data_IF_219402084802
#
_entry.id   IF_219402084802
#
_cell.length_a   1.000
_cell.length_b   1.000
_cell.length_c   1.000
_cell.angle_alpha   90.00
_cell.angle_beta   90.00
_cell.angle_gamma   90.00
#
_symmetry.space_group_name_H-M   'P 1'
#
loop_
_entity.id
_entity.type
_entity.pdbx_description
1 polymer ?
#
# COMPACT_ATOMS: atom_id res chain seq x y z
N UNK A 1 9.94 33.52 31.17
CA UNK A 1 10.84 32.94 30.10
C UNK A 1 10.15 32.49 29.79
N UNK A 2 9.49 32.25 28.31
CA UNK A 2 8.63 31.09 27.53
C UNK A 2 9.27 30.18 27.17
N UNK A 3 9.38 29.08 27.52
CA UNK A 3 9.50 27.64 26.87
C UNK A 3 9.03 27.72 25.39
N UNK A 4 9.65 28.18 24.22
CA UNK A 4 9.12 27.69 23.03
C UNK A 4 9.00 25.77 22.91
N UNK A 5 7.75 26.05 23.06
CA UNK A 5 7.15 24.09 22.31
C UNK A 5 7.99 24.43 21.03
N UNK A 6 9.14 23.92 20.53
CA UNK A 6 9.92 23.21 19.29
C UNK A 6 8.65 21.68 19.38
N UNK A 7 7.79 21.74 18.66
CA UNK A 7 7.18 21.47 17.69
C UNK A 7 8.03 20.30 17.00
N UNK A 8 8.05 19.02 17.24
CA UNK A 8 8.58 17.98 16.32
C UNK A 8 8.21 18.34 15.20
N UNK A 9 9.18 18.13 14.64
CA UNK A 9 8.64 18.37 12.89
C UNK A 9 9.09 17.37 12.51
N UNK A 10 7.76 16.27 12.46
CA UNK A 10 7.67 15.27 11.58
C UNK A 10 9.13 15.16 10.71
N UNK A 11 9.81 13.95 11.24
CA UNK A 11 10.72 13.56 9.52
C UNK A 11 10.28 12.30 8.77
N UNK A 12 9.69 12.89 7.73
CA UNK A 12 9.32 11.92 6.73
C UNK A 12 10.01 11.10 6.31
N UNK A 13 11.57 11.22 6.53
CA UNK A 13 12.83 10.21 6.18
C UNK A 13 12.47 8.58 6.80
N UNK A 14 11.19 8.86 7.86
CA UNK A 14 11.04 7.49 8.77
C UNK A 14 9.58 7.09 8.24
N UNK A 15 9.83 5.43 8.53
CA UNK A 15 8.53 5.12 7.96
C UNK A 15 7.37 5.36 8.92
N UNK A 16 7.17 6.18 10.69
CA UNK A 16 6.29 6.41 11.07
C UNK A 16 5.97 8.31 10.65
N UNK A 17 7.41 8.82 10.67
CA UNK A 17 6.90 10.09 10.05
C UNK A 17 6.53 10.35 8.80
N UNK A 18 6.89 9.22 8.11
CA UNK A 18 6.24 9.09 6.44
C UNK A 18 4.97 9.00 6.82
N UNK A 19 4.18 8.29 7.45
CA UNK A 19 2.83 7.79 7.46
C UNK A 19 2.11 9.49 8.28
N UNK A 20 2.63 9.69 9.35
CA UNK A 20 2.19 10.66 10.43
C UNK A 20 2.35 11.94 9.25
N UNK A 21 3.24 12.66 8.63
CA UNK A 21 2.91 13.40 7.66
C UNK A 21 1.87 13.15 6.09
N UNK A 22 1.48 11.84 5.91
CA UNK A 22 0.43 12.00 4.46
C UNK A 22 -0.82 11.97 5.67
N UNK A 23 -1.41 11.29 6.62
CA UNK A 23 -2.48 11.96 7.43
C UNK A 23 -2.45 13.02 7.65
N UNK A 24 -1.60 14.13 8.11
CA UNK A 24 -1.84 15.75 8.03
C UNK A 24 -2.35 16.34 7.01
N UNK A 25 -1.30 15.25 5.52
CA UNK A 25 -1.72 16.36 3.74
C UNK A 25 -3.08 15.47 3.48
N UNK A 26 -3.17 14.45 3.21
CA UNK A 26 -4.03 13.95 2.75
C UNK A 26 -5.06 14.50 2.94
N UNK A 27 -5.95 15.10 3.46
CA UNK A 27 -7.42 15.02 3.94
C UNK A 27 -7.70 16.15 3.00
N UNK A 28 -6.68 17.18 3.50
CA UNK A 28 -6.90 18.61 2.43
C UNK A 28 -6.96 19.04 1.02
N UNK A 29 -6.01 17.32 0.39
CA UNK A 29 -6.11 16.97 -0.82
C UNK A 29 -7.59 16.59 -1.51
N UNK A 30 -7.99 15.13 -0.77
CA UNK A 30 -9.12 14.60 -0.67
C UNK A 30 -10.52 15.75 -0.64
N UNK A 31 -10.26 16.67 0.26
CA UNK A 31 -11.30 17.31 -0.12
C UNK A 31 -11.27 18.83 -1.05
N UNK A 32 -10.19 19.30 -1.58
CA UNK A 32 -9.95 20.30 -2.06
C UNK A 32 -9.31 20.80 -3.54
N UNK A 33 -9.21 19.09 -3.86
CA UNK A 33 -8.85 18.68 -5.11
C UNK A 33 -9.95 19.51 -6.26
N UNK A 34 -9.88 20.14 -7.08
CA UNK A 34 -8.14 20.24 -7.30
C UNK A 34 -7.75 22.01 -7.05
N UNK A 35 -9.26 22.66 -6.27
CA UNK A 35 -8.85 24.12 -5.39
C UNK A 35 -7.80 23.69 -4.30
N UNK A 36 -6.98 23.11 -4.54
CA UNK A 36 -5.83 22.80 -3.28
C UNK A 36 -4.96 24.22 -3.23
N UNK A 37 -4.65 24.91 -2.08
CA UNK A 37 -3.73 26.24 -1.79
C UNK A 37 -3.23 25.77 -2.54
N UNK A 38 -1.81 26.87 -2.79
CA UNK A 38 -0.49 26.76 -3.60
C UNK A 38 0.27 26.50 -2.63
N UNK A 39 0.38 27.29 -1.17
CA UNK A 39 1.42 26.68 0.02
C UNK A 39 1.31 24.54 0.36
N UNK A 40 -0.28 24.21 0.15
CA UNK A 40 -0.33 23.19 0.15
C UNK A 40 0.24 21.65 -0.72
N UNK A 41 0.48 22.98 -2.18
CA UNK A 41 0.74 22.27 -2.99
C UNK A 41 2.95 22.36 -2.82
N UNK A 42 2.96 23.21 -2.36
CA UNK A 42 4.52 23.28 -1.84
C UNK A 42 5.09 22.77 -0.53
N UNK A 43 4.05 22.45 0.53
CA UNK A 43 4.22 21.39 1.38
C UNK A 43 4.21 19.70 0.93
N UNK A 44 3.40 19.70 -0.67
CA UNK A 44 3.47 18.08 -0.76
C UNK A 44 4.84 17.77 -1.55
N UNK A 45 5.50 18.84 -2.28
CA UNK A 45 6.32 19.39 -2.71
C UNK A 45 7.45 18.81 -2.35
N UNK A 46 8.10 19.64 -1.12
CA UNK A 46 9.06 19.29 0.11
C UNK A 46 8.48 17.85 0.98
N UNK A 47 7.11 17.54 0.97
CA UNK A 47 7.67 15.94 1.76
C UNK A 47 7.64 15.00 0.68
N UNK A 48 7.85 15.44 -0.68
CA UNK A 48 8.01 14.43 -1.66
C UNK A 48 9.60 14.34 -2.14
N UNK A 49 10.25 15.66 -1.74
CA UNK A 49 11.48 15.58 -2.10
C UNK A 49 12.37 15.31 -0.65
N UNK A 50 11.96 15.10 0.54
CA UNK A 50 12.56 14.95 1.74
C UNK A 50 12.07 13.26 2.18
N UNK A 51 10.93 12.52 1.31
CA UNK A 51 10.89 11.11 1.02
C UNK A 51 11.53 10.56 -0.02
N UNK A 52 11.72 10.84 -1.21
CA UNK A 52 12.24 10.60 -2.06
C UNK A 52 14.05 11.04 -1.58
N UNK A 53 14.62 11.59 -0.99
CA UNK A 53 15.58 11.60 -0.84
C UNK A 53 16.40 10.73 0.93
N UNK A 54 15.53 10.21 1.46
CA UNK A 54 15.25 9.21 2.18
C UNK A 54 15.51 7.78 1.67
N UNK A 55 15.91 6.73 2.97
CA UNK A 55 15.76 5.48 3.00
C UNK A 55 15.21 4.15 2.39
N UNK A 56 13.84 4.83 2.62
CA UNK A 56 12.45 4.31 2.37
C UNK A 56 12.46 3.65 0.63
N UNK A 57 13.07 4.43 -0.39
CA UNK A 57 13.14 4.13 -1.46
C UNK A 57 14.08 2.67 -1.96
N UNK A 58 14.76 3.16 -1.19
CA UNK A 58 15.74 2.22 -1.33
C UNK A 58 15.64 0.52 -0.52
N UNK A 59 14.77 0.79 0.75
CA UNK A 59 14.41 -0.07 1.47
C UNK A 59 13.20 -0.90 0.84
N UNK A 60 12.18 -0.27 0.02
CA UNK A 60 11.49 -0.82 -0.73
C UNK A 60 11.87 -1.89 -1.84
N UNK A 61 12.80 -1.09 -2.31
CA UNK A 61 13.73 -1.56 -3.78
C UNK A 61 14.37 -2.99 -3.44
N UNK A 62 15.30 -2.72 -2.71
CA UNK A 62 15.86 -3.77 -1.85
C UNK A 62 14.78 -5.35 -0.96
N UNK A 63 13.95 -4.82 -0.69
CA UNK A 63 13.25 -6.27 -0.12
C UNK A 63 11.86 -6.37 -0.73
N UNK A 64 11.35 -5.76 -1.43
CA UNK A 64 10.06 -6.09 -1.91
C UNK A 64 10.03 -5.56 -3.58
N UNK A 65 11.37 -5.19 -4.48
CA UNK A 65 11.05 -5.08 -5.92
C UNK A 65 12.30 -6.22 -6.24
N UNK A 66 13.86 -5.78 -5.62
CA UNK A 66 14.62 -6.92 -6.21
C UNK A 66 14.32 -8.06 -6.08
N UNK A 67 13.68 -8.96 -5.46
CA UNK A 67 14.05 -10.46 -5.54
C UNK A 67 12.44 -10.98 -7.30
N UNK A 68 11.71 -9.56 -6.98
CA UNK A 68 10.90 -10.11 -7.95
C UNK A 68 11.57 -9.85 -10.06
N UNK A 69 12.43 -8.59 -9.95
CA UNK A 69 12.69 -7.97 -10.81
C UNK A 69 14.37 -8.02 -11.33
N UNK A 70 14.54 -9.17 -10.79
CA UNK A 70 16.57 -9.31 -10.92
C UNK A 70 17.01 -8.59 -11.82
N UNK A 71 16.29 -8.58 -13.41
CA UNK A 71 17.10 -8.47 -14.71
C UNK A 71 17.05 -7.12 -15.14
N UNK A 72 16.08 -6.47 -13.91
CA UNK A 72 15.92 -4.32 -14.62
C UNK A 72 15.84 -3.74 -13.25
N UNK A 73 16.76 -3.34 -13.06
CA UNK A 73 16.84 -2.08 -12.24
C UNK A 73 16.28 -0.79 -11.87
N UNK A 74 15.00 -1.10 -11.64
CA UNK A 74 13.66 -0.69 -11.11
C UNK A 74 13.99 0.41 -10.00
N UNK A 75 13.63 1.79 -10.64
CA UNK A 75 13.61 2.72 -9.78
C UNK A 75 12.94 3.10 -8.80
N UNK A 76 12.40 3.28 -7.40
CA UNK A 76 11.36 3.44 -6.35
C UNK A 76 11.52 4.86 -6.42
N UNK A 77 10.16 5.51 -7.17
CA UNK A 77 9.66 7.28 -6.65
C UNK A 77 8.58 7.35 -5.83
N UNK A 78 8.77 8.16 -4.95
CA UNK A 78 7.54 8.82 -4.41
C UNK A 78 7.18 9.94 -5.25
N UNK A 79 6.16 10.17 -5.92
CA UNK A 79 5.27 10.94 -7.29
C UNK A 79 4.17 11.25 -6.61
N UNK A 80 3.77 12.81 -7.09
CA UNK A 80 2.53 13.56 -6.49
C UNK A 80 1.96 13.78 -8.12
N UNK A 81 0.93 14.80 -8.07
CA UNK A 81 0.05 14.80 -8.93
C UNK A 81 0.78 14.46 -10.53
N UNK A 82 -0.05 14.06 -11.00
CA UNK A 82 0.17 13.48 -12.42
C UNK A 82 -1.25 13.52 -13.43
N UNK A 83 -0.70 14.32 -14.19
CA UNK A 83 -1.75 14.92 -15.37
C UNK A 83 -3.06 15.72 -14.80
N UNK A 84 -2.70 16.23 -13.13
CA UNK A 84 -4.19 16.92 -12.56
C UNK A 84 -4.96 16.03 -11.75
N UNK A 85 -4.34 14.66 -11.37
CA UNK A 85 -4.73 13.88 -10.37
C UNK A 85 -3.81 13.32 -9.48
N UNK A 86 -4.86 13.37 -8.17
CA UNK A 86 -3.94 12.50 -6.80
C UNK A 86 -5.13 11.67 -6.35
N UNK A 87 -4.67 10.78 -6.20
CA UNK A 87 -5.54 9.40 -4.78
C UNK A 87 -6.25 8.06 -5.78
N UNK A 88 -5.89 8.40 -7.30
CA UNK A 88 -6.69 7.15 -8.10
C UNK A 88 -5.68 6.14 -8.10
N UNK A 89 -4.51 6.12 -7.58
CA UNK A 89 -4.02 4.95 -7.63
C UNK A 89 -2.72 5.36 -6.26
N UNK A 90 -2.52 3.87 -5.84
CA UNK A 90 -1.56 3.49 -4.57
C UNK A 90 -0.26 3.74 -5.18
N UNK A 91 -0.07 2.43 -6.08
CA UNK A 91 1.35 2.00 -6.60
C UNK A 91 1.42 2.05 -8.15
N UNK A 92 1.92 2.45 -8.47
CA UNK A 92 2.04 1.80 -10.10
C UNK A 92 3.58 1.44 -10.79
N UNK A 93 3.96 0.41 -11.13
CA UNK A 93 4.43 -0.31 -12.25
C UNK A 93 5.11 -0.01 -13.70
N UNK A 94 5.74 0.80 -13.95
CA UNK A 94 5.74 0.56 -15.29
C UNK A 94 7.17 0.29 -16.00
N UNK A 95 6.88 -0.49 -16.52
CA UNK A 95 8.49 -1.44 -17.00
C UNK A 95 8.87 -1.06 -18.25
N UNK A 96 8.33 -0.21 -18.97
CA UNK A 96 9.10 0.75 -20.06
C UNK A 96 9.99 1.54 -19.45
N UNK A 97 9.53 2.44 -18.21
CA UNK A 97 10.39 3.61 -17.84
C UNK A 97 11.15 2.65 -16.70
N UNK A 98 11.16 1.22 -16.52
CA UNK A 98 11.56 0.63 -15.05
C UNK A 98 11.58 2.07 -13.96
N UNK A 99 10.38 2.43 -13.59
CA UNK A 99 10.32 3.09 -12.58
C UNK A 99 9.09 2.16 -11.87
N UNK A 100 9.07 2.49 -10.67
CA UNK A 100 7.59 2.38 -9.62
C UNK A 100 7.49 3.55 -9.07
N UNK A 101 6.23 4.12 -8.84
CA UNK A 101 5.67 5.12 -8.41
C UNK A 101 4.74 4.77 -7.24
N UNK A 102 5.21 5.35 -6.22
CA UNK A 102 4.21 5.54 -5.32
C UNK A 102 3.41 6.76 -4.80
N UNK A 103 2.20 6.87 -5.20
CA UNK A 103 1.03 8.07 -4.75
C UNK A 103 1.11 8.03 -3.43
N UNK A 104 1.83 9.25 -2.31
CA UNK A 104 1.14 9.12 -1.07
C UNK A 104 0.20 9.52 -0.16
N UNK A 105 -0.82 10.29 -1.06
CA UNK A 105 -2.62 10.28 -1.21
C UNK A 105 -3.17 9.13 -1.52
N UNK A 106 -2.79 8.45 -2.58
CA UNK A 106 -3.41 6.85 -3.26
C UNK A 106 -2.86 6.31 -2.47
N UNK A 107 -2.02 6.02 -1.37
CA UNK A 107 -1.67 4.92 -0.14
C UNK A 107 -2.77 5.17 0.83
N UNK A 108 -2.25 6.73 1.04
CA UNK A 108 -3.83 7.08 2.01
C UNK A 108 -5.00 6.44 1.49
N UNK A 109 -5.48 6.82 0.61
CA UNK A 109 -6.81 6.01 0.28
C UNK A 109 -6.92 4.61 0.43
N UNK A 110 -5.75 3.60 -0.03
CA UNK A 110 -5.67 2.65 0.09
C UNK A 110 -6.01 2.12 1.67
N UNK A 111 -5.49 2.71 2.98
CA UNK A 111 -5.52 2.59 3.89
C UNK A 111 -6.77 2.83 4.60
N UNK A 112 -7.51 4.07 3.83
CA UNK A 112 -8.72 4.10 4.58
C UNK A 112 -9.73 3.29 3.78
N UNK A 113 -9.53 2.78 2.62
CA UNK A 113 -10.57 2.00 1.99
C UNK A 113 -10.74 0.51 2.68
N UNK A 114 -9.42 0.40 3.80
CA UNK A 114 -9.45 -1.03 4.64
C UNK A 114 -10.33 -0.43 6.05
N UNK A 115 -10.58 0.58 6.42
CA UNK A 115 -11.32 1.29 7.58
C UNK A 115 -12.72 1.31 7.39
N UNK A 116 -13.17 0.94 6.20
CA UNK A 116 -14.44 1.33 5.84
C UNK A 116 -15.22 0.10 5.49
N UNK A 117 -13.83 -1.26 5.50
CA UNK A 117 -14.59 -2.72 5.31
C UNK A 117 -15.48 -3.08 5.91
N UNK A 118 -15.47 -2.89 6.70
CA UNK A 118 -16.51 -3.39 7.97
C UNK A 118 -18.30 -3.32 7.67
N UNK A 119 -18.57 -1.96 7.00
CA UNK A 119 -19.60 -1.24 6.28
C UNK A 119 -20.06 -1.87 5.07
N UNK A 120 -18.38 -1.77 4.02
CA UNK A 120 -18.85 -2.21 2.82
C UNK A 120 -19.00 -3.85 2.79
N UNK A 121 -18.76 -4.89 4.12
CA UNK A 121 -18.93 -6.30 4.39
C UNK A 121 -20.77 -6.31 4.59
N UNK A 122 -20.96 -5.47 5.24
CA UNK A 122 -22.66 -5.60 5.53
C UNK A 122 -23.10 -5.49 4.29
N UNK A 123 -22.84 -4.60 3.40
CA UNK A 123 -23.49 -3.68 2.25
C UNK A 123 -23.36 -4.94 1.27
N UNK A 124 -22.33 -5.85 1.16
CA UNK A 124 -22.19 -7.07 -0.03
C UNK A 124 -23.04 -8.28 0.57
N UNK A 125 -22.82 -8.28 1.79
CA UNK A 125 -23.77 -9.57 2.38
C UNK A 125 -25.15 -9.20 1.83
N UNK A 126 -25.97 -7.79 2.47
CA UNK A 126 -27.42 -8.16 1.59
C UNK A 126 -27.71 -7.91 -0.08
N UNK A 127 -25.88 -7.74 -0.71
CA UNK A 127 -26.17 -7.65 -1.76
C UNK A 127 -26.00 -9.38 -2.81
N UNK A 128 -25.70 -10.29 -1.61
CA UNK A 128 -25.57 -11.80 -2.17
C UNK A 128 -24.25 -11.88 -2.39
N UNK A 129 -23.28 -10.72 -2.91
CA UNK A 129 -22.29 -10.48 -3.26
C UNK A 129 -21.01 -11.43 -2.42
N UNK A 130 -20.58 -12.76 -2.40
CA UNK A 130 -19.87 -13.27 -1.60
C UNK A 130 -18.17 -12.99 -1.61
N UNK A 131 -18.13 -12.40 -3.17
CA UNK A 131 -16.43 -12.43 -3.49
C UNK A 131 -16.15 -11.10 -2.96
N UNK A 132 -17.09 -9.90 -2.89
CA UNK A 132 -16.91 -9.26 -2.06
C UNK A 132 -16.98 -8.84 -0.98
N UNK A 133 -17.92 -9.41 -0.15
CA UNK A 133 -17.78 -9.89 1.52
C UNK A 133 -16.84 -10.23 1.47
N UNK A 134 -16.23 -11.47 0.95
CA UNK A 134 -15.09 -12.05 1.16
C UNK A 134 -13.84 -11.51 1.27
N UNK A 135 -13.66 -10.79 0.65
CA UNK A 135 -12.74 -9.23 0.00
C UNK A 135 -12.69 -8.44 1.22
N UNK A 136 -14.02 -7.87 1.53
CA UNK A 136 -13.90 -6.62 2.76
C UNK A 136 -13.80 -7.35 4.14
N UNK A 137 -14.06 -8.49 4.34
CA UNK A 137 -13.82 -9.34 5.49
C UNK A 137 -12.35 -9.19 5.84
N UNK A 138 -11.43 -9.91 4.39
CA UNK A 138 -9.97 -9.97 4.67
C UNK A 138 -9.36 -8.74 4.74
N UNK A 139 -10.23 -7.07 4.24
CA UNK A 139 -9.58 -5.91 4.73
C UNK A 139 -9.75 -5.89 5.57
N UNK A 140 -10.63 -5.99 6.45
CA UNK A 140 -10.90 -5.78 7.57
C UNK A 140 -9.83 -6.29 8.68
N UNK A 141 -9.24 -7.84 8.15
CA UNK A 141 -8.41 -8.55 8.94
C UNK A 141 -6.82 -7.49 9.12
N UNK A 142 -6.76 -7.19 7.20
CA UNK A 142 -5.31 -6.69 7.32
C UNK A 142 -5.36 -5.49 8.04
N UNK A 143 -6.66 -4.75 8.53
CA UNK A 143 -6.69 -3.44 9.52
C UNK A 143 -5.76 -3.79 10.87
N UNK A 144 -5.14 -5.10 11.45
CA UNK A 144 -4.64 -5.13 12.37
C UNK A 144 -3.20 -4.64 12.65
N UNK A 145 -2.90 -4.95 11.27
CA UNK A 145 -1.44 -4.40 11.03
C UNK A 145 -1.13 -3.13 11.51
N UNK A 146 0.08 -3.11 11.95
CA UNK A 146 0.70 -1.26 11.44
C UNK A 146 0.59 -0.77 10.24
N UNK A 147 -0.28 0.41 10.29
CA UNK A 147 -0.57 1.07 9.16
C UNK A 147 1.08 1.78 8.12
N UNK A 148 2.27 1.46 8.87
CA UNK A 148 3.18 1.28 7.96
C UNK A 148 3.79 -0.10 7.34
N UNK A 149 3.12 -0.84 7.67
CA UNK A 149 3.47 -2.05 6.63
C UNK A 149 2.18 -1.85 5.35
N UNK A 150 1.43 -1.51 5.83
CA UNK A 150 0.15 -0.91 4.21
C UNK A 150 1.25 -0.20 3.17
N UNK A 151 2.40 0.30 3.24
CA UNK A 151 2.89 0.47 2.36
C UNK A 151 3.56 -0.46 1.32
N UNK A 152 4.57 -1.31 2.28
CA UNK A 152 4.67 -3.30 1.34
C UNK A 152 3.77 -3.54 1.08
N UNK A 153 2.73 -3.65 1.80
CA UNK A 153 0.91 -4.50 1.09
C UNK A 153 0.91 -3.79 -0.41
N UNK A 154 0.80 -2.33 -0.81
CA UNK A 154 0.74 -1.81 -1.66
C UNK A 154 1.71 -2.33 -2.49
N UNK A 155 2.67 -2.45 -2.48
CA UNK A 155 3.92 -2.19 -3.43
C UNK A 155 3.41 -4.00 -3.67
N UNK A 156 3.54 -4.92 -2.34
CA UNK A 156 3.44 -6.12 -2.97
C UNK A 156 2.61 -6.61 -4.16
N UNK A 157 0.69 -5.86 -3.41
CA UNK A 157 0.00 -6.35 -4.45
C UNK A 157 -0.17 -5.72 -6.02
N UNK A 158 0.68 -4.49 -6.16
CA UNK A 158 1.06 -4.17 -7.45
C UNK A 158 2.12 -4.54 -8.17
N UNK A 159 2.93 -5.09 -7.48
CA UNK A 159 3.54 -6.60 -8.23
C UNK A 159 2.97 -8.02 -8.46
N UNK A 160 2.43 -8.50 -7.68
CA UNK A 160 1.17 -9.25 -8.02
C UNK A 160 0.23 -9.09 -9.32
N UNK A 161 0.15 -7.57 -9.45
CA UNK A 161 -1.00 -7.65 -10.26
C UNK A 161 0.16 -7.42 -11.83
N UNK A 162 0.87 -6.88 -11.51
CA UNK A 162 2.25 -6.85 -12.86
C UNK A 162 2.35 -7.80 -13.41
N UNK A 163 2.70 -8.86 -12.48
CA UNK A 163 3.75 -10.22 -12.52
C UNK A 163 2.25 -11.31 -13.00
N UNK A 164 1.47 -11.21 -12.84
CA UNK A 164 -0.19 -11.90 -13.13
C UNK A 164 -0.16 -12.76 -11.95
N UNK A 165 0.57 -12.80 -10.83
CA UNK A 165 0.73 -13.89 -10.01
C UNK A 165 -0.27 -14.65 -9.35
N UNK A 166 -1.71 -13.28 -9.42
CA UNK A 166 -2.69 -13.72 -8.86
C UNK A 166 -4.01 -15.11 -9.77
N UNK A 167 -3.26 -15.23 -11.20
CA UNK A 167 -3.57 -15.91 -11.92
C UNK A 167 -3.67 -17.23 -12.63
N UNK A 168 -2.46 -18.27 -11.24
CA UNK A 168 -2.17 -18.96 -11.23
C UNK A 168 -2.97 -20.71 -11.36
N UNK A 169 -3.74 -20.14 -10.60
CA UNK A 169 -4.43 -21.66 -10.44
C UNK A 169 -5.64 -21.47 -11.61
N UNK A 170 -6.34 -20.56 -12.28
CA UNK A 170 -7.44 -20.24 -13.31
C UNK A 170 -6.95 -20.35 -14.45
N UNK A 171 -7.60 -21.79 -15.30
CA UNK A 171 -7.79 -22.06 -16.23
C UNK A 171 -8.56 -21.03 -17.22
N UNK A 172 -8.57 -19.99 -16.69
CA UNK A 172 -9.58 -18.46 -17.51
C UNK A 172 -9.50 -17.81 -16.97
N UNK A 173 -8.58 -16.41 -17.22
CA UNK A 173 -8.69 -15.25 -16.06
C UNK A 173 -9.53 -14.79 -15.30
N UNK A 174 -9.45 -14.43 -14.26
CA UNK A 174 -10.08 -13.67 -13.37
C UNK A 174 -10.98 -12.21 -14.38
N UNK A 175 -12.14 -12.49 -14.74
CA UNK A 175 -12.28 -11.51 -15.81
C UNK A 175 -13.22 -10.32 -14.63
N UNK A 176 -13.40 -10.55 -13.36
CA UNK A 176 -13.62 -9.78 -12.41
C UNK A 176 -12.50 -8.91 -11.30
N UNK A 177 -12.41 -7.81 -11.94
CA UNK A 177 -11.39 -6.59 -10.74
C UNK A 177 -11.54 -6.78 -9.46
N UNK A 178 -12.52 -7.71 -8.47
CA UNK A 178 -12.50 -8.06 -6.92
C UNK A 178 -11.65 -9.19 -7.24
N UNK A 179 -11.94 -9.82 -7.96
CA UNK A 179 -10.49 -11.46 -7.51
C UNK A 179 -9.66 -11.20 -7.90
N UNK A 180 -9.12 -10.38 -8.69
CA UNK A 180 -7.49 -9.82 -8.77
C UNK A 180 -7.25 -9.07 -7.25
N UNK A 181 -7.75 -8.00 -7.14
CA UNK A 181 -7.19 -7.17 -5.50
C UNK A 181 -7.63 -8.29 -4.76
N UNK A 182 -8.34 -9.71 -4.85
CA UNK A 182 -8.45 -10.62 -3.33
C UNK A 182 -7.34 -11.24 -3.64
N UNK A 183 -6.82 -11.84 -4.37
CA UNK A 183 -5.93 -12.66 -4.49
C UNK A 183 -4.92 -12.44 -4.47
N UNK A 184 -4.28 -10.73 -5.06
CA UNK A 184 -3.23 -10.17 -5.56
C UNK A 184 -2.83 -9.54 -3.80
N UNK A 185 -3.93 -9.10 -3.22
CA UNK A 185 -3.71 -8.83 -1.71
C UNK A 185 -3.15 -9.97 -1.00
N UNK A 186 -3.41 -11.57 -0.68
CA UNK A 186 -3.87 -12.52 0.10
C UNK A 186 -2.22 -13.11 -0.40
N UNK A 187 -2.02 -12.71 -1.72
CA UNK A 187 -0.30 -12.74 -2.08
C UNK A 187 0.26 -11.96 -1.74
N UNK A 188 -0.09 -10.90 -1.45
CA UNK A 188 0.90 -9.56 -0.84
C UNK A 188 1.34 -9.92 0.28
N UNK A 189 0.11 -10.34 1.51
CA UNK A 189 0.28 -10.52 2.97
C UNK A 189 0.92 -11.87 3.14
N UNK A 190 0.90 -13.02 2.01
CA UNK A 190 1.82 -14.08 2.66
C UNK A 190 3.56 -13.72 2.15
N UNK A 191 3.87 -13.01 1.26
CA UNK A 191 5.39 -12.21 1.03
C UNK A 191 5.67 -11.53 1.93
N UNK A 192 4.80 -10.76 2.86
CA UNK A 192 4.99 -10.07 3.94
C UNK A 192 5.35 -10.41 5.46
N UNK A 193 4.14 -11.73 5.26
CA UNK A 193 4.29 -12.81 6.46
C UNK A 193 6.18 -13.34 6.62
N UNK A 194 6.36 -13.47 5.07
CA UNK A 194 7.97 -14.45 5.44
C UNK A 194 8.99 -13.51 5.30
N UNK A 195 8.37 -11.99 4.92
CA UNK A 195 9.74 -10.88 4.93
C UNK A 195 9.92 -10.65 6.38
N UNK A 196 8.26 -10.56 6.91
CA UNK A 196 8.72 -10.43 8.52
C UNK A 196 9.11 -10.98 9.44
N UNK A 197 8.95 -12.84 9.02
CA UNK A 197 9.34 -13.83 10.24
C UNK A 197 10.68 -13.23 9.41
N UNK A 198 12.18 -13.18 8.33
CA UNK A 198 12.68 -13.56 8.43
C UNK A 198 13.77 -11.99 9.32
N UNK A 199 12.88 -11.24 9.20
CA UNK A 199 13.66 -9.67 9.97
C UNK A 199 13.35 -9.56 11.02
N UNK A 200 11.92 -10.20 11.29
CA UNK A 200 11.95 -9.90 12.57
C UNK A 200 12.16 -11.49 14.00
N UNK A 201 11.69 -12.54 13.19
CA UNK A 201 12.19 -13.43 13.40
C UNK A 201 10.84 -14.24 14.72
N UNK A 202 9.76 -13.72 14.36
CA UNK A 202 8.64 -13.69 14.90
C UNK A 202 7.73 -13.65 14.00
N UNK A 203 6.43 -14.56 13.99
CA UNK A 203 5.26 -14.59 13.32
C UNK A 203 3.91 -13.29 12.96
N UNK A 204 4.26 -12.99 12.56
CA UNK A 204 3.22 -11.81 11.92
C UNK A 204 1.23 -12.12 12.69
N UNK A 205 1.29 -13.23 11.99
CA UNK A 205 -0.40 -13.58 12.50
C UNK A 205 -0.23 -13.44 13.93
N UNK A 206 0.34 -14.27 14.71
CA UNK A 206 0.40 -14.44 15.95
C UNK A 206 0.86 -12.99 16.97
N UNK A 207 1.57 -12.26 16.43
CA UNK A 207 1.85 -10.45 16.61
C UNK A 207 0.92 -9.79 16.98
N UNK A 208 -0.04 -9.88 15.38
CA UNK A 208 -1.13 -9.08 15.68
C UNK A 208 -2.68 -9.86 15.07
N UNK A 209 -2.54 -11.09 15.78
CA UNK A 209 -3.71 -11.70 15.80
C UNK A 209 -4.53 -12.63 14.16
N UNK A 210 -3.70 -12.67 13.61
CA UNK A 210 -4.92 -12.47 12.04
C UNK A 210 -5.15 -14.08 12.23
N UNK A 211 -6.30 -13.92 11.43
CA UNK A 211 -6.78 -14.74 11.41
C UNK A 211 -7.76 -15.47 10.15
N UNK A 212 -6.70 -15.57 8.97
CA UNK A 212 -7.10 -15.52 7.60
C UNK A 212 -5.74 -16.79 7.27
N UNK A 213 -6.63 -17.55 6.51
CA UNK A 213 -5.91 -18.86 6.70
C UNK A 213 -5.98 -19.17 4.81
N UNK A 214 -6.54 -18.72 3.80
CA UNK A 214 -6.59 -18.55 2.65
C UNK A 214 -5.07 -18.30 2.14
N UNK A 215 -4.52 -17.53 2.99
CA UNK A 215 -3.06 -16.78 1.51
C UNK A 215 -2.11 -18.48 1.97
N UNK A 216 -2.77 -19.41 2.41
CA UNK A 216 -1.53 -20.48 2.32
C UNK A 216 -1.97 -21.36 1.46
N UNK A 217 -2.76 -20.85 0.35
CA UNK A 217 -3.16 -21.84 -0.92
C UNK A 217 -2.54 -20.92 -2.17
N UNK A 218 -2.29 -19.97 -1.94
CA UNK A 218 -1.77 -19.12 -3.00
C UNK A 218 0.14 -19.48 -2.99
N UNK A 219 0.50 -20.23 -3.12
CA UNK A 219 1.98 -21.04 -2.85
C UNK A 219 1.81 -21.46 -4.32
N UNK A 220 2.06 -20.73 -5.53
CA UNK A 220 2.95 -21.17 -6.50
C UNK A 220 4.24 -21.69 -6.33
N UNK A 221 4.66 -22.66 -6.22
CA UNK A 221 5.72 -23.59 -4.96
C UNK A 221 5.63 -24.28 -5.91
N UNK A 222 6.21 -24.65 -7.22
CA UNK A 222 7.14 -25.26 -7.94
C UNK A 222 7.82 -24.10 -9.17
#
# INVERSE_FOLDING_TARGET
>A
MAATRKSKKNNPATLPGFWKSIKELAPVYLEKYPKVAKKQKELMEIFLDEVNSSQIPSLVYENFILPYFREKEMKISFAGEEKGVLGKWSVKISSEQNILKIDPIGLYMFADEFAKAAEKAKKAEKDGNFLKLRLFSFHKELLKLPEQYLLFLAVLKEVAIHSQIYAVDSKGAFSNNEAAEYFSLLWALKQFEDFYLKVQIRNLRSDYGFIWHEGEWIDASR
#
